data_IF_548549666108
#
_entry.id   IF_548549666108
#
_cell.length_a   1.000
_cell.length_b   1.000
_cell.length_c   1.000
_cell.angle_alpha   90.00
_cell.angle_beta   90.00
_cell.angle_gamma   90.00
#
_symmetry.space_group_name_H-M   'P 1'
#
loop_
_entity.id
_entity.type
_entity.pdbx_description
1 polymer ?
#
# COMPACT_ATOMS: atom_id res chain seq x y z
N UNK A 1 -29.33 32.49 -25.29
CA UNK A 1 -29.27 32.15 -23.16
C UNK A 1 -29.92 30.94 -22.88
N UNK A 2 -31.21 30.48 -23.26
CA UNK A 2 -32.02 29.41 -22.99
C UNK A 2 -30.96 27.97 -23.32
N UNK A 3 -30.43 27.69 -24.42
CA UNK A 3 -29.44 26.99 -24.89
C UNK A 3 -28.27 26.46 -24.06
N UNK A 4 -27.50 27.77 -23.58
CA UNK A 4 -26.39 27.73 -22.87
C UNK A 4 -26.97 27.00 -21.34
N UNK A 5 -27.89 27.64 -20.89
CA UNK A 5 -28.20 26.81 -19.28
C UNK A 5 -28.71 25.62 -19.73
N UNK A 6 -29.18 25.09 -20.40
CA UNK A 6 -29.78 24.32 -20.80
C UNK A 6 -28.37 22.89 -20.69
N UNK A 7 -27.80 23.61 -21.55
CA UNK A 7 -26.31 22.95 -21.44
C UNK A 7 -25.51 22.70 -20.24
N UNK A 8 -25.22 23.88 -19.30
CA UNK A 8 -24.72 23.90 -17.99
C UNK A 8 -25.56 23.33 -17.39
N UNK A 9 -26.60 22.96 -17.19
CA UNK A 9 -27.79 22.41 -16.57
C UNK A 9 -27.15 20.26 -16.67
N UNK A 10 -26.91 20.12 -17.94
CA UNK A 10 -27.18 18.87 -18.45
C UNK A 10 -25.72 18.55 -17.37
N UNK A 11 -24.46 19.29 -17.77
CA UNK A 11 -23.15 18.89 -17.40
C UNK A 11 -23.25 18.83 -15.55
N UNK A 12 -23.98 19.83 -15.26
CA UNK A 12 -24.35 19.70 -13.46
C UNK A 12 -24.62 18.64 -13.33
N UNK A 13 -25.66 17.79 -13.67
CA UNK A 13 -26.55 16.48 -13.47
C UNK A 13 -25.61 15.32 -13.47
N UNK A 14 -24.68 15.57 -15.02
CA UNK A 14 -23.62 13.79 -15.38
C UNK A 14 -22.67 14.25 -13.66
N UNK A 15 -22.21 16.01 -13.83
CA UNK A 15 -21.03 15.71 -12.49
C UNK A 15 -21.68 15.01 -11.01
N UNK A 16 -22.67 15.42 -10.88
CA UNK A 16 -23.15 15.04 -9.71
C UNK A 16 -23.65 13.45 -9.86
N UNK A 17 -24.48 13.04 -10.97
CA UNK A 17 -24.44 11.44 -11.10
C UNK A 17 -23.47 10.72 -10.80
N UNK A 18 -22.21 11.07 -11.52
CA UNK A 18 -20.69 10.25 -11.39
C UNK A 18 -20.61 10.70 -10.37
N UNK A 19 -20.20 11.48 -9.31
CA UNK A 19 -20.31 11.78 -8.32
C UNK A 19 -20.78 10.93 -6.82
N UNK A 20 -21.80 10.88 -7.12
CA UNK A 20 -22.93 9.91 -6.51
C UNK A 20 -22.23 8.56 -6.76
N UNK A 21 -21.94 7.81 -8.00
CA UNK A 21 -21.46 6.49 -8.66
C UNK A 21 -19.87 6.48 -7.77
N UNK A 22 -19.31 7.43 -7.75
CA UNK A 22 -17.71 7.14 -7.28
C UNK A 22 -17.30 8.05 -6.01
N UNK A 23 -18.06 8.48 -5.05
CA UNK A 23 -17.64 9.03 -3.83
C UNK A 23 -18.22 7.72 -2.63
N UNK A 24 -17.02 7.52 -1.84
CA UNK A 24 -16.89 7.29 -0.75
C UNK A 24 -17.53 6.64 0.45
N UNK A 25 -18.26 7.74 0.24
CA UNK A 25 -19.68 8.48 1.31
C UNK A 25 -20.44 7.29 1.29
N UNK A 26 -20.88 6.87 -0.08
CA UNK A 26 -22.28 6.11 0.23
C UNK A 26 -21.68 4.61 0.39
N UNK A 27 -20.40 4.54 0.31
CA UNK A 27 -19.64 2.77 0.32
C UNK A 27 -19.82 2.08 1.63
N UNK A 28 -20.10 0.88 1.87
CA UNK A 28 -20.05 0.02 3.10
C UNK A 28 -18.65 0.22 3.72
N UNK A 29 -18.63 0.63 4.75
CA UNK A 29 -17.06 -0.15 5.47
C UNK A 29 -17.46 -1.23 5.84
N UNK A 30 -15.92 -1.78 5.64
CA UNK A 30 -15.74 -3.26 6.07
C UNK A 30 -16.00 -3.04 7.46
N UNK A 31 -16.83 -4.35 7.98
CA UNK A 31 -16.80 -4.17 9.59
C UNK A 31 -15.49 -4.55 10.48
N UNK A 32 -14.77 -4.07 11.17
CA UNK A 32 -14.07 -4.19 12.29
C UNK A 32 -13.02 -2.84 12.30
N UNK A 33 -11.71 -3.13 12.55
CA UNK A 33 -10.85 -1.95 13.07
C UNK A 33 -9.72 -1.58 11.92
N UNK A 34 -9.12 -0.93 11.75
CA UNK A 34 -7.95 -0.86 11.17
C UNK A 34 -6.84 -1.54 11.65
N UNK A 35 -6.24 -2.46 10.57
CA UNK A 35 -5.05 -3.28 11.28
C UNK A 35 -3.97 -3.23 10.23
N UNK A 36 -2.56 -2.90 11.24
CA UNK A 36 -1.24 -2.54 10.83
C UNK A 36 -1.17 -3.93 10.25
N UNK A 37 -0.49 -4.22 8.84
CA UNK A 37 0.47 -5.12 8.61
C UNK A 37 1.54 -4.88 8.35
N UNK A 38 2.86 -5.71 8.65
CA UNK A 38 4.11 -5.48 8.22
C UNK A 38 4.68 -5.93 7.14
N UNK A 39 4.69 -5.22 6.24
CA UNK A 39 5.15 -5.94 4.72
C UNK A 39 6.81 -5.86 5.11
N UNK A 40 6.91 -7.77 5.14
CA UNK A 40 7.82 -8.12 5.11
C UNK A 40 8.57 -8.03 6.27
N UNK A 41 8.22 -7.59 7.15
CA UNK A 41 8.69 -7.38 8.37
C UNK A 41 9.10 -5.56 8.54
N UNK A 42 10.48 -5.57 9.41
CA UNK A 42 11.29 -4.58 9.00
C UNK A 42 12.07 -4.63 7.98
N UNK A 43 12.41 -4.14 7.24
CA UNK A 43 13.23 -3.78 6.22
C UNK A 43 14.54 -2.10 6.23
N UNK A 44 15.24 -2.43 5.38
CA UNK A 44 16.01 -1.04 5.62
C UNK A 44 15.15 -0.28 4.60
N UNK A 45 15.61 1.08 5.17
CA UNK A 45 15.05 2.45 4.12
C UNK A 45 16.30 3.22 3.35
N UNK A 46 15.63 3.35 2.30
CA UNK A 46 15.91 3.73 0.96
C UNK A 46 15.08 5.07 0.49
N UNK A 47 15.88 6.07 -0.06
CA UNK A 47 15.28 7.28 -0.06
C UNK A 47 14.29 7.36 -1.81
N UNK A 48 12.88 7.32 -1.05
CA UNK A 48 11.28 7.38 -2.08
C UNK A 48 11.62 8.22 -3.40
N UNK A 49 12.37 9.14 -2.95
CA UNK A 49 11.68 10.57 -3.95
C UNK A 49 12.07 10.14 -5.00
N UNK A 50 11.41 10.14 -6.28
CA UNK A 50 11.46 9.91 -8.02
C UNK A 50 11.91 8.52 -8.17
N UNK A 51 11.39 7.22 -7.49
CA UNK A 51 11.53 6.28 -7.61
C UNK A 51 10.73 6.18 -8.71
N UNK A 52 11.01 4.91 -9.70
CA UNK A 52 10.30 4.60 -10.46
C UNK A 52 10.33 2.74 -10.62
N UNK A 53 9.81 2.04 -11.21
CA UNK A 53 9.65 0.48 -11.15
C UNK A 53 11.00 0.18 -11.47
N UNK A 54 11.54 0.77 -12.42
CA UNK A 54 13.22 0.69 -12.54
C UNK A 54 14.44 1.14 -11.90
N UNK A 55 13.91 1.61 -10.84
CA UNK A 55 15.17 2.56 -9.90
C UNK A 55 15.45 0.64 -9.15
N UNK A 56 16.74 0.80 -8.89
CA UNK A 56 17.62 0.11 -7.73
C UNK A 56 17.40 0.45 -6.42
N UNK A 57 16.52 0.10 -5.65
CA UNK A 57 17.04 0.83 -4.10
C UNK A 57 18.04 0.55 -3.65
N UNK A 58 18.92 -0.70 -3.40
CA UNK A 58 20.05 -0.83 -2.79
C UNK A 58 21.11 0.38 -3.29
N UNK A 59 20.86 0.70 -3.94
CA UNK A 59 21.89 1.80 -4.90
C UNK A 59 21.33 3.23 -3.99
N UNK A 60 19.94 3.05 -3.09
CA UNK A 60 19.86 4.19 -2.26
C UNK A 60 19.54 3.99 -0.78
N UNK A 61 19.86 2.79 -0.49
CA UNK A 61 19.92 2.92 1.27
C UNK A 61 20.50 3.87 1.84
N UNK A 62 19.20 4.01 2.78
CA UNK A 62 20.03 5.26 3.98
C UNK A 62 21.11 4.48 4.63
N UNK A 63 21.43 5.16 6.11
CA UNK A 63 21.85 4.41 6.92
C UNK A 63 21.22 3.92 8.15
N UNK A 64 21.66 2.39 8.14
CA UNK A 64 20.84 2.02 8.49
C UNK A 64 20.52 2.23 10.12
N UNK A 65 19.33 1.88 10.65
CA UNK A 65 19.00 2.44 12.13
C UNK A 65 18.54 1.00 13.18
N UNK A 66 18.75 0.02 12.69
CA UNK A 66 18.75 -1.31 13.25
C UNK A 66 19.57 -2.69 12.15
N UNK A 67 19.30 -3.55 12.74
CA UNK A 67 20.24 -4.62 11.94
C UNK A 67 18.92 -5.52 11.38
N UNK A 68 17.61 -5.22 11.31
CA UNK A 68 16.56 -6.08 10.77
C UNK A 68 16.68 -6.28 9.35
N UNK A 69 16.36 -7.50 8.91
CA UNK A 69 16.31 -7.65 7.31
C UNK A 69 14.87 -8.21 7.15
N UNK A 70 14.40 -7.61 5.56
CA UNK A 70 13.21 -7.98 5.22
C UNK A 70 13.08 -9.82 5.39
N UNK A 71 11.56 -10.21 5.51
CA UNK A 71 11.37 -11.88 5.60
C UNK A 71 12.85 -12.72 6.11
N UNK A 72 12.99 -11.91 7.36
CA UNK A 72 13.76 -12.52 8.69
C UNK A 72 13.18 -12.58 9.43
N UNK A 73 13.12 -14.19 10.46
CA UNK A 73 12.34 -14.31 11.73
C UNK A 73 13.31 -12.94 12.46
N UNK A 74 13.88 -12.72 13.11
CA UNK A 74 13.99 -11.36 13.77
C UNK A 74 13.62 -10.65 13.33
N UNK A 75 13.61 -9.90 12.29
CA UNK A 75 12.44 -8.93 11.90
C UNK A 75 11.46 -9.36 11.90
N UNK A 76 10.47 -10.34 11.38
CA UNK A 76 8.71 -10.78 12.08
C UNK A 76 8.87 -10.96 13.33
N UNK A 77 9.33 -10.95 14.48
CA UNK A 77 9.37 -11.06 15.71
C UNK A 77 9.59 -9.63 16.24
N UNK A 78 10.23 -8.67 15.76
CA UNK A 78 10.29 -7.53 16.01
C UNK A 78 9.05 -6.79 15.39
N UNK A 79 8.55 -6.78 14.57
CA UNK A 79 7.25 -6.34 13.76
C UNK A 79 5.82 -6.44 14.61
N UNK A 80 5.76 -7.61 15.21
CA UNK A 80 5.37 -7.96 16.31
C UNK A 80 5.06 -7.56 17.25
N UNK A 81 6.49 -7.12 17.69
CA UNK A 81 6.56 -6.84 19.15
C UNK A 81 6.56 -5.39 19.20
N UNK A 82 6.45 -4.44 17.42
CA UNK A 82 6.16 -2.99 17.53
C UNK A 82 4.93 -2.65 17.61
N UNK A 83 3.87 -3.98 17.05
CA UNK A 83 2.48 -3.46 17.49
C UNK A 83 1.65 -3.75 15.73
N UNK A 84 2.23 -4.79 14.91
CA UNK A 84 1.76 -5.10 13.79
C UNK A 84 0.68 -6.44 14.35
N UNK A 85 -0.79 -6.40 13.46
CA UNK A 85 -1.40 -7.21 14.26
C UNK A 85 -1.81 -8.46 12.64
N UNK A 86 -0.95 -7.92 11.63
CA UNK A 86 -0.23 -9.13 10.81
C UNK A 86 0.96 -8.90 9.81
N UNK A 87 1.51 -9.94 9.62
CA UNK A 87 2.92 -10.17 8.94
C UNK A 87 2.66 -10.25 7.57
N UNK A 88 3.10 -9.72 6.09
CA UNK A 88 2.98 -10.29 5.16
C UNK A 88 4.99 -10.89 4.63
N UNK A 89 4.45 -11.66 3.86
CA UNK A 89 6.05 -12.52 3.85
C UNK A 89 6.04 -12.51 2.46
N UNK A 90 6.84 -12.64 1.29
CA UNK A 90 7.11 -13.19 0.10
C UNK A 90 7.71 -14.80 0.19
N UNK A 91 6.75 -15.74 -0.66
CA UNK A 91 7.06 -17.51 -0.37
C UNK A 91 7.51 -17.53 -2.16
N UNK A 92 8.52 -17.91 -2.03
CA UNK A 92 9.64 -18.32 -3.14
C UNK A 92 9.80 -19.70 -3.12
N UNK A 93 9.75 -20.64 -4.26
CA UNK A 93 10.11 -22.14 -4.75
C UNK A 93 11.96 -22.10 -4.58
N UNK A 94 12.45 -23.45 -3.78
CA UNK A 94 13.85 -23.69 -3.94
C UNK A 94 14.13 -24.86 -4.99
N UNK A 95 15.15 -25.40 -5.96
CA UNK A 95 15.17 -26.07 -6.53
C UNK A 95 14.83 -27.57 -6.35
N UNK A 96 15.43 -27.69 -4.84
CA UNK A 96 14.64 -29.23 -4.31
C UNK A 96 13.75 -28.87 -3.77
N UNK A 97 12.56 -28.37 -4.35
CA UNK A 97 10.84 -28.18 -3.99
C UNK A 97 10.54 -27.51 -2.75
N UNK A 98 11.45 -27.24 -1.68
CA UNK A 98 10.99 -26.34 -0.56
C UNK A 98 10.43 -24.61 -1.05
N UNK A 99 10.04 -24.45 0.17
CA UNK A 99 9.68 -22.93 0.03
C UNK A 99 10.82 -21.76 1.16
N UNK A 100 11.04 -21.25 0.35
CA UNK A 100 11.83 -20.01 1.30
C UNK A 100 11.24 -18.47 1.46
N UNK A 101 11.71 -17.56 2.31
CA UNK A 101 11.30 -16.58 2.27
C UNK A 101 12.50 -15.63 2.35
#
# INVERSE_FOLDING_TARGET
MRRRTIFFGVIGVAAVGIWLNNTSLLSSRPAGKPEMLAHRGLAQDYLRAGMTGQTCTASRMLPPRHGYLENTIPSMEAAFALGADALELDVHPTTDGKFAV
#
